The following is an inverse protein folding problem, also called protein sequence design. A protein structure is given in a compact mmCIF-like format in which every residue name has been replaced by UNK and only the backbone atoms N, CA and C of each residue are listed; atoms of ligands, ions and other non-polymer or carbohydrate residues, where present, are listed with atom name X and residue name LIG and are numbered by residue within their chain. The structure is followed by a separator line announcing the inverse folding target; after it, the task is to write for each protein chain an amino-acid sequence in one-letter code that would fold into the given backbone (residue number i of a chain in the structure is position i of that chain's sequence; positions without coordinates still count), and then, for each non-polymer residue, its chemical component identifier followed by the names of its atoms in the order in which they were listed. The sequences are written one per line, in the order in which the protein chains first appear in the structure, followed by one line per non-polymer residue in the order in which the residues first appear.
data_IF_108594064447
#
_entry.id   IF_108594064447
#
_cell.length_a   1.000
_cell.length_b   1.000
_cell.length_c   1.000
_cell.angle_alpha   90.00
_cell.angle_beta   90.00
_cell.angle_gamma   90.00
#
_symmetry.space_group_name_H-M   'P 1'
#
loop_
_entity.id
_entity.type
_entity.pdbx_description
1 polymer ?
#
# COMPACT_ATOMS: atom_id res chain seq x y z
N UNK A 1 15.07 -1.29 3.12
CA UNK A 1 15.02 -2.70 3.46
C UNK A 1 16.80 -2.71 3.70
N UNK A 2 16.72 -4.39 3.96
CA UNK A 2 18.13 -5.02 4.08
C UNK A 2 19.20 -5.36 2.95
N UNK A 3 18.29 -5.42 1.56
CA UNK A 3 18.20 -5.30 -0.05
C UNK A 3 18.69 -4.01 -0.51
N UNK A 4 18.55 -2.82 0.10
CA UNK A 4 18.88 -1.54 -0.39
C UNK A 4 20.08 -1.55 -0.74
N UNK A 5 20.31 -0.92 -2.39
CA UNK A 5 21.74 -0.39 -2.49
C UNK A 5 21.49 0.65 -3.28
N UNK A 6 22.66 1.83 -2.20
CA UNK A 6 22.41 3.62 -2.37
C UNK A 6 22.57 3.88 -3.75
N UNK A 7 22.72 4.79 -4.18
CA UNK A 7 23.10 5.72 -5.46
C UNK A 7 22.50 5.04 -6.95
N UNK A 8 21.53 4.00 -6.62
CA UNK A 8 20.86 3.13 -7.78
C UNK A 8 19.27 3.93 -8.14
N UNK A 9 19.28 4.97 -8.08
CA UNK A 9 17.65 5.22 -8.75
C UNK A 9 17.00 4.55 -9.70
N UNK A 10 17.88 3.82 -10.80
CA UNK A 10 17.43 2.89 -12.05
C UNK A 10 17.11 1.60 -11.29
N UNK A 11 17.23 1.12 -9.92
CA UNK A 11 16.49 -0.17 -9.57
C UNK A 11 15.25 0.29 -9.04
N UNK A 12 15.02 1.08 -8.71
CA UNK A 12 13.22 1.88 -8.25
C UNK A 12 12.78 2.07 -9.16
N UNK A 13 12.36 1.01 -9.72
CA UNK A 13 11.04 0.74 -10.72
C UNK A 13 9.79 -0.47 -10.69
N UNK A 14 9.14 -0.09 -11.08
CA UNK A 14 7.74 -1.90 -10.97
C UNK A 14 8.27 -2.91 -11.94
N UNK A 15 9.26 -2.45 -13.05
CA UNK A 15 9.86 -3.54 -14.06
C UNK A 15 10.89 -4.35 -12.85
N UNK A 16 11.90 -3.62 -12.57
CA UNK A 16 12.67 -4.06 -11.84
C UNK A 16 12.34 -5.20 -10.58
N UNK A 17 10.98 -4.48 -9.48
CA UNK A 17 10.81 -5.13 -8.68
C UNK A 17 10.20 -6.77 -9.06
N UNK A 18 9.51 -6.33 -9.91
CA UNK A 18 8.59 -7.55 -10.27
C UNK A 18 9.33 -8.63 -11.27
N UNK A 19 10.58 -8.12 -11.48
CA UNK A 19 11.68 -9.27 -12.00
C UNK A 19 12.29 -9.84 -10.58
N UNK A 20 12.46 -9.60 -9.80
CA UNK A 20 13.11 -9.32 -8.52
C UNK A 20 11.95 -10.66 -7.94
N UNK A 21 10.50 -10.35 -8.13
CA UNK A 21 9.65 -11.61 -7.31
C UNK A 21 9.59 -12.35 -8.05
N UNK A 22 9.81 -12.67 -9.49
CA UNK A 22 9.94 -13.94 -10.79
C UNK A 22 10.78 -14.10 -10.25
N UNK A 23 12.16 -13.62 -9.90
CA UNK A 23 13.67 -14.16 -9.66
C UNK A 23 13.38 -15.44 -8.09
N UNK A 24 13.26 -14.48 -7.29
CA UNK A 24 12.38 -14.90 -5.82
C UNK A 24 11.55 -16.28 -5.76
N UNK A 25 10.33 -16.31 -6.39
CA UNK A 25 9.56 -17.55 -6.59
C UNK A 25 10.37 -19.03 -7.20
N UNK A 26 11.41 -18.43 -8.00
CA UNK A 26 11.55 -19.13 -9.32
C UNK A 26 12.82 -19.97 -7.78
N UNK A 27 13.74 -19.29 -7.45
CA UNK A 27 14.78 -19.64 -6.16
C UNK A 27 14.39 -20.52 -5.01
N UNK A 28 13.31 -19.72 -5.01
CA UNK A 28 12.46 -20.42 -3.34
C UNK A 28 11.38 -21.87 -4.18
N UNK A 29 11.43 -22.39 -5.61
CA UNK A 29 10.68 -23.22 -5.83
C UNK A 29 9.23 -23.06 -5.35
N UNK A 30 8.60 -21.80 -5.42
CA UNK A 30 7.19 -21.46 -5.08
C UNK A 30 6.31 -21.35 -6.08
N UNK A 31 6.01 -22.61 -6.52
CA UNK A 31 5.16 -23.30 -7.97
C UNK A 31 3.96 -22.68 -7.47
N UNK A 32 3.38 -23.01 -6.47
CA UNK A 32 2.04 -23.09 -6.14
C UNK A 32 1.61 -22.28 -4.91
N UNK A 33 1.40 -21.15 -4.99
CA UNK A 33 1.43 -20.02 -3.59
C UNK A 33 -0.27 -19.20 -3.19
N UNK A 34 -0.55 -18.41 -2.27
CA UNK A 34 -1.35 -17.40 -1.70
C UNK A 34 -0.06 -16.33 -2.10
N UNK A 35 -0.71 -15.43 -2.81
CA UNK A 35 0.18 -14.27 -2.40
C UNK A 35 -0.21 -13.39 -2.02
N UNK A 36 0.16 -12.23 -0.93
CA UNK A 36 -0.12 -11.07 -0.09
C UNK A 36 0.87 -10.16 -0.36
N UNK A 37 0.07 -8.97 -1.08
CA UNK A 37 0.76 -7.87 -0.74
C UNK A 37 0.53 -6.35 -0.14
N UNK A 38 0.72 -6.07 0.37
CA UNK A 38 0.30 -4.69 1.49
C UNK A 38 1.06 -3.24 0.96
N UNK A 39 -0.21 -2.39 1.08
CA UNK A 39 0.05 -1.00 0.52
C UNK A 39 0.94 -1.16 -1.44
N UNK A 40 2.18 -0.33 -1.28
CA UNK A 40 2.93 -0.77 -2.32
C UNK A 40 3.08 -2.08 -2.64
N UNK A 41 3.52 -3.04 -1.95
CA UNK A 41 3.21 -4.67 -2.47
C UNK A 41 2.23 -4.70 -3.41
N UNK A 42 0.73 -4.45 -2.75
CA UNK A 42 -0.55 -4.68 -3.70
C UNK A 42 0.11 -4.24 -5.12
N UNK A 43 0.27 -2.87 -5.06
CA UNK A 43 0.39 -1.95 -6.35
C UNK A 43 1.68 -3.47 -7.29
N UNK A 44 2.83 -3.91 -6.75
CA UNK A 44 3.97 -4.62 -7.44
C UNK A 44 2.38 -5.59 -7.48
N UNK A 45 2.15 -6.26 -6.90
CA UNK A 45 0.83 -7.79 -7.05
C UNK A 45 0.23 -7.45 -8.20
N UNK A 46 -0.37 -6.45 -8.39
CA UNK A 46 -1.37 -5.93 -8.95
C UNK A 46 -0.71 -6.27 -10.50
N UNK A 47 0.63 -5.43 -10.70
CA UNK A 47 1.21 -5.01 -11.77
C UNK A 47 1.50 -6.81 -12.68
N UNK A 48 2.12 -7.51 -11.45
CA UNK A 48 2.67 -8.70 -11.76
C UNK A 48 1.51 -9.72 -12.23
N UNK A 49 0.36 -9.94 -11.74
CA UNK A 49 -0.96 -10.24 -12.00
C UNK A 49 -1.55 -10.36 -13.31
N UNK A 50 -1.04 -9.01 -13.95
CA UNK A 50 -2.00 -8.56 -14.52
C UNK A 50 -0.48 -8.30 -16.29
N UNK A 51 0.04 -7.97 -15.84
CA UNK A 51 1.48 -7.88 -17.04
C UNK A 51 1.93 -9.27 -17.77
N UNK A 52 2.19 -9.75 -15.78
CA UNK A 52 3.58 -11.37 -16.28
C UNK A 52 1.85 -12.32 -16.15
N UNK A 53 0.46 -12.53 -16.02
CA UNK A 53 -0.12 -13.23 -15.45
C UNK A 53 0.24 -14.81 -15.17
N UNK A 54 1.31 -15.08 -14.23
CA UNK A 54 1.85 -16.02 -13.67
C UNK A 54 0.82 -16.95 -13.34
N UNK A 55 1.65 -18.01 -13.22
CA UNK A 55 1.17 -19.48 -13.66
C UNK A 55 1.05 -19.88 -11.90
N UNK A 56 0.07 -20.89 -11.08
CA UNK A 56 0.36 -21.25 -9.73
C UNK A 56 -0.08 -20.34 -8.86
N UNK A 57 -0.60 -19.17 -9.33
CA UNK A 57 -0.92 -18.42 -7.92
C UNK A 57 -2.30 -18.90 -7.69
N UNK A 58 -3.08 -19.25 -6.55
CA UNK A 58 -3.91 -20.06 -5.61
C UNK A 58 -4.85 -18.64 -5.69
N UNK A 59 -4.39 -17.84 -4.80
CA UNK A 59 -5.25 -16.47 -4.61
C UNK A 59 -4.09 -15.53 -3.81
N UNK A 60 -5.04 -13.99 -4.52
CA UNK A 60 -4.26 -12.82 -4.14
C UNK A 60 -4.58 -12.02 -3.06
N UNK A 61 -4.38 -11.48 -1.82
CA UNK A 61 -4.28 -10.44 -1.09
C UNK A 61 -3.86 -9.64 -1.16
N UNK A 62 -5.08 -8.46 -1.34
CA UNK A 62 -4.73 -7.03 -1.67
C UNK A 62 -5.00 -6.46 -0.67
N UNK A 63 -3.84 -6.14 0.15
CA UNK A 63 -3.94 -5.50 1.59
C UNK A 63 -3.45 -3.86 1.10
N UNK A 64 -4.68 -3.06 1.99
CA UNK A 64 -4.67 -1.58 2.17
C UNK A 64 -3.53 -1.08 0.85
N UNK A 65 -4.04 -1.46 -0.24
CA UNK A 65 -3.63 -0.72 -1.66
C UNK A 65 -4.05 -0.09 -2.89
N UNK A 66 -3.62 0.34 -3.38
CA UNK A 66 -4.59 0.72 -4.55
C UNK A 66 -4.17 0.26 -6.27
N UNK A 67 -5.17 0.24 -6.75
CA UNK A 67 -5.03 0.48 -8.73
C UNK A 67 -4.66 1.16 -9.40
N UNK A 68 -4.57 2.36 -8.30
CA UNK A 68 -4.36 4.04 -9.30
C UNK A 68 -4.31 5.15 -8.36
N UNK A 69 -2.79 5.13 -8.67
CA UNK A 69 -2.09 6.38 -7.68
C UNK A 69 -2.98 8.14 -7.99
N UNK A 70 -3.39 7.91 -8.57
CA UNK A 70 -4.42 9.85 -8.74
C UNK A 70 -5.78 9.42 -8.05
N UNK A 71 -6.56 8.24 -8.13
CA UNK A 71 -7.25 8.16 -7.37
C UNK A 71 -6.87 8.14 -6.01
N UNK A 72 -6.11 7.33 -5.53
CA UNK A 72 -5.41 7.41 -4.26
C UNK A 72 -5.28 9.14 -3.78
N UNK A 73 -4.26 9.84 -4.58
CA UNK A 73 -3.84 11.05 -4.13
C UNK A 73 -4.88 12.04 -4.27
N UNK A 74 -6.26 12.06 -4.87
CA UNK A 74 -7.42 12.84 -4.50
C UNK A 74 -7.89 11.94 -2.80
N UNK A 75 -8.11 11.08 -2.75
CA UNK A 75 -8.35 10.55 -2.05
C UNK A 75 -8.03 10.78 -0.52
N UNK A 76 -6.74 10.92 -0.58
CA UNK A 76 -5.61 11.51 0.51
C UNK A 76 -5.82 12.85 0.93
N UNK A 77 -5.97 13.93 0.12
CA UNK A 77 -6.57 15.24 -0.22
C UNK A 77 -7.86 15.69 0.35
N UNK A 78 -9.06 14.52 0.03
CA UNK A 78 -10.40 14.15 0.69
C UNK A 78 -10.24 14.46 1.93
N UNK A 79 -9.41 13.44 2.20
CA UNK A 79 -9.25 12.99 3.62
C UNK A 79 -8.25 14.49 4.62
N UNK A 80 -7.61 15.51 3.74
CA UNK A 80 -6.46 16.45 4.43
C UNK A 80 -7.62 17.49 5.13
N UNK A 81 -8.37 17.62 3.99
CA UNK A 81 -9.91 18.64 4.19
C UNK A 81 -10.64 18.51 5.71
N UNK A 82 -10.54 17.01 6.08
CA UNK A 82 -11.07 17.17 7.65
C UNK A 82 -9.86 16.81 8.96
N UNK A 83 -8.97 17.53 8.16
CA UNK A 83 -7.64 18.22 9.37
C UNK A 83 -8.29 19.51 9.99
N UNK A 84 -7.41 19.99 10.67
CA UNK A 84 -7.32 21.66 11.55
C UNK A 84 -7.01 22.42 9.86
N UNK A 85 -7.59 23.83 10.15
CA UNK A 85 -7.44 24.97 9.13
C UNK A 85 -5.66 24.88 8.49
N UNK A 86 -5.03 24.85 9.83
CA UNK A 86 -3.56 25.05 10.11
C UNK A 86 -3.14 24.36 9.34
N UNK A 87 -3.26 22.56 9.59
CA UNK A 87 -2.19 21.62 9.81
C UNK A 87 -2.86 21.63 7.57
N UNK A 88 -4.12 21.60 6.86
CA UNK A 88 -4.49 22.03 5.83
C UNK A 88 -3.49 22.97 5.19
N UNK A 89 -3.30 24.17 5.52
CA UNK A 89 -2.13 25.31 4.99
C UNK A 89 -0.85 25.21 4.63
N UNK A 90 -0.65 24.50 6.50
CA UNK A 90 1.27 23.52 6.03
C UNK A 90 1.26 22.60 4.60
N UNK A 91 0.34 21.92 4.88
CA UNK A 91 0.46 21.11 3.21
C UNK A 91 0.60 21.37 2.20
N UNK A 92 -0.95 22.53 2.20
CA UNK A 92 -0.73 22.99 0.83
C UNK A 92 0.49 24.01 0.45
N UNK A 93 0.83 24.57 1.86
CA UNK A 93 2.44 25.27 1.45
C UNK A 93 3.42 24.71 1.08
N UNK A 94 3.48 23.29 1.46
CA UNK A 94 4.78 22.78 0.99
C UNK A 94 4.52 21.76 -0.06
N UNK A 95 3.58 21.42 -0.25
CA UNK A 95 3.37 21.51 -2.16
C UNK A 95 3.47 21.98 -3.02
N UNK A 96 2.99 23.42 -2.94
CA UNK A 96 3.09 24.88 -3.21
C UNK A 96 4.64 25.01 -4.22
N UNK A 97 5.18 24.90 -2.85
CA UNK A 97 7.16 25.39 -2.63
C UNK A 97 7.64 24.27 -2.67
N UNK A 98 7.51 22.54 -2.63
CA UNK A 98 8.21 21.69 -2.74
C UNK A 98 9.15 21.82 -1.48
N UNK A 99 8.66 22.46 -0.51
CA UNK A 99 9.63 22.56 1.00
C UNK A 99 8.75 21.53 1.72
N UNK A 100 9.63 20.08 2.04
CA UNK A 100 8.78 19.57 2.81
C UNK A 100 9.60 19.48 4.27
N UNK A 101 10.60 20.25 4.35
CA UNK A 101 11.85 20.18 5.60
C UNK A 101 10.60 20.74 6.91
N UNK A 102 9.86 21.96 6.10
CA UNK A 102 9.33 22.98 7.46
C UNK A 102 8.67 21.91 8.36
N UNK A 103 9.26 22.82 9.50
CA UNK A 103 8.19 22.42 11.10
C UNK A 103 6.75 22.00 11.36
N UNK A 104 5.76 23.23 10.52
CA UNK A 104 4.98 22.84 10.23
C UNK A 104 4.00 22.09 9.03
N UNK A 105 4.76 21.64 8.17
CA UNK A 105 4.78 20.44 7.27
C UNK A 105 4.99 19.41 8.34
N UNK A 106 5.98 19.23 8.63
CA UNK A 106 6.32 17.82 9.31
C UNK A 106 5.37 17.26 10.74
N UNK A 107 4.71 18.47 11.41
CA UNK A 107 3.74 18.28 12.24
C UNK A 107 2.14 17.94 11.58
N UNK A 108 1.69 18.67 10.68
CA UNK A 108 0.90 18.13 9.84
C UNK A 108 0.60 17.46 9.58
N UNK A 109 1.85 16.49 8.87
CA UNK A 109 2.10 15.26 8.00
C UNK A 109 2.26 14.13 8.96
N UNK A 110 2.67 14.00 10.38
CA UNK A 110 2.92 13.46 11.15
C UNK A 110 1.09 13.33 11.56
N UNK A 111 0.55 14.32 12.07
CA UNK A 111 -0.97 14.47 12.51
C UNK A 111 -1.82 12.98 11.40
N UNK A 112 -1.32 13.47 9.99
CA UNK A 112 -2.05 12.76 9.24
C UNK A 112 -1.88 11.49 9.53
N UNK A 113 -0.15 10.82 9.16
CA UNK A 113 -0.30 9.71 9.45
C UNK A 113 -1.15 8.87 10.58
N UNK A 114 -1.20 9.46 11.94
CA UNK A 114 -1.35 9.24 12.85
C UNK A 114 -3.02 8.83 12.61
N UNK A 115 -3.40 9.44 12.03
CA UNK A 115 -4.92 9.71 11.44
C UNK A 115 -5.42 8.07 10.99
N UNK A 116 -4.48 7.84 9.71
CA UNK A 116 -4.96 7.27 8.79
C UNK A 116 -3.92 5.77 8.13
N UNK A 117 -3.22 6.42 9.04
CA UNK A 117 -2.15 5.02 8.47
C UNK A 117 -1.55 3.97 9.46
N UNK A 118 -0.93 5.07 10.84
CA UNK A 118 -0.58 3.85 11.93
C UNK A 118 -0.49 5.21 13.31
N UNK A 119 -1.12 4.59 14.51
CA UNK A 119 -1.10 5.34 15.72
C UNK A 119 0.16 5.51 16.27
N UNK A 120 0.40 6.14 17.16
CA UNK A 120 1.80 6.86 18.26
C UNK A 120 2.65 5.38 18.75
N UNK A 121 3.42 4.83 18.29
CA UNK A 121 4.16 3.50 19.12
C UNK A 121 4.33 4.35 20.06
N UNK A 122 4.27 3.66 21.13
CA UNK A 122 4.38 3.51 22.69
C UNK A 122 5.01 2.48 23.22
N UNK A 123 5.62 2.16 24.44
CA UNK A 123 6.03 0.70 25.09
C UNK A 123 5.36 -0.29 25.23
N UNK A 124 3.82 -0.08 24.59
CA UNK A 124 3.10 -1.05 24.98
C UNK A 124 2.67 -1.58 23.53
N UNK A 125 3.55 -0.80 22.20
CA UNK A 125 3.19 -1.24 20.99
C UNK A 125 4.16 -3.00 20.39
N UNK A 126 3.23 -3.21 19.54
CA UNK A 126 4.06 -4.87 18.98
C UNK A 126 5.43 -3.96 19.04
N UNK A 127 5.95 -5.40 18.87
CA UNK A 127 7.68 -5.10 18.88
C UNK A 127 8.12 -5.12 17.35
N UNK A 128 7.13 -5.50 16.28
CA UNK A 128 6.95 -4.98 14.61
C UNK A 128 7.11 -3.44 14.37
N UNK A 129 6.29 -2.90 15.47
CA UNK A 129 6.65 -1.39 15.18
C UNK A 129 7.52 -0.40 16.11
N UNK A 130 7.43 -1.42 17.10
CA UNK A 130 9.24 -0.25 18.10
C UNK A 130 10.56 -0.93 17.83
N UNK A 131 10.69 -1.75 17.11
CA UNK A 131 12.13 -2.32 16.46
C UNK A 131 12.70 -0.94 15.64
N UNK A 132 13.87 -0.41 15.58
CA UNK A 132 14.64 0.39 14.73
C UNK A 132 14.67 -0.50 13.16
N UNK A 133 13.74 0.11 12.16
CA UNK A 133 13.55 0.46 11.00
C UNK A 133 14.75 0.72 10.22
N UNK A 134 15.56 -0.09 8.93
CA UNK A 134 16.19 0.26 8.05
C UNK A 134 15.19 1.27 6.72
N UNK A 135 15.31 2.28 6.86
CA UNK A 135 14.44 2.75 5.36
C UNK A 135 15.00 2.69 3.80
N UNK A 136 15.14 2.46 3.01
CA UNK A 136 14.85 2.75 1.73
C UNK A 136 14.26 4.05 1.31
N UNK A 137 14.86 5.26 1.46
CA UNK A 137 14.17 6.74 1.49
C UNK A 137 14.51 6.88 0.04
N UNK A 138 15.06 6.85 -0.16
CA UNK A 138 15.54 7.16 -1.95
C UNK A 138 14.96 6.24 -3.03
N UNK A 139 14.50 5.09 -2.48
CA UNK A 139 13.53 3.95 -3.39
C UNK A 139 12.29 4.51 -3.29
N UNK A 140 11.73 5.20 -1.92
CA UNK A 140 10.40 5.58 -1.82
C UNK A 140 10.53 7.14 -2.31
N UNK A 141 11.09 8.09 -2.40
CA UNK A 141 11.02 9.19 -3.07
C UNK A 141 11.05 9.00 -4.34
N UNK A 142 12.08 7.83 -4.90
CA UNK A 142 11.86 7.81 -6.50
C UNK A 142 10.83 7.63 -6.90
N UNK A 143 10.20 6.91 -6.18
CA UNK A 143 8.93 5.60 -6.93
C UNK A 143 8.12 6.48 -6.40
N UNK A 144 7.57 7.05 -5.52
CA UNK A 144 6.22 7.61 -4.72
C UNK A 144 6.66 9.36 -5.11
N UNK A 145 7.37 9.49 -3.89
CA UNK A 145 7.16 10.91 -3.97
C UNK A 145 7.51 11.61 -2.16
N UNK A 146 6.93 12.66 -1.32
CA UNK A 146 7.46 12.88 -0.45
C UNK A 146 6.56 12.59 0.67
N UNK A 147 5.53 12.28 0.63
CA UNK A 147 4.48 11.71 1.62
C UNK A 147 3.52 10.83 0.66
N UNK A 148 2.65 10.22 1.55
CA UNK A 148 1.81 9.17 1.08
C UNK A 148 0.51 9.80 0.03
N UNK A 149 0.63 11.27 -0.01
CA UNK A 149 -0.96 12.07 -0.24
C UNK A 149 -0.72 12.90 -1.92
N UNK A 150 0.85 13.09 -2.04
CA UNK A 150 1.56 13.14 -3.35
C UNK A 150 2.23 12.60 -4.19
N UNK A 151 2.04 11.70 -5.11
CA UNK A 151 2.18 10.97 -5.58
C UNK A 151 3.00 11.62 -6.99
N UNK A 152 4.48 11.78 -6.77
CA UNK A 152 5.05 12.35 -8.28
C UNK A 152 5.93 11.81 -8.59
N UNK A 153 6.79 10.61 -7.60
CA UNK A 153 7.42 9.57 -8.54
C UNK A 153 7.53 9.03 -9.63
N UNK A 154 8.55 7.72 -10.21
CA UNK A 154 7.76 7.11 -11.49
C UNK A 154 6.64 6.56 -11.53
N UNK A 155 5.47 6.12 -10.46
CA UNK A 155 4.41 5.21 -9.95
C UNK A 155 3.36 6.25 -10.26
N UNK A 156 3.81 7.51 -10.26
CA UNK A 156 2.04 8.78 -10.22
C UNK A 156 1.66 8.17 -11.58
N UNK A 157 1.60 7.59 -12.40
CA UNK A 157 0.94 7.17 -13.41
C UNK A 157 0.51 6.19 -13.38
N UNK A 158 0.71 4.97 -12.57
CA UNK A 158 0.46 3.43 -11.64
C UNK A 158 -1.52 3.91 -11.90
N UNK A 159 -1.70 3.31 -13.46
CA UNK A 159 -3.50 2.56 -13.56
C UNK A 159 -4.00 1.55 -13.96
N UNK A 160 -4.00 0.86 -13.57
CA UNK A 160 -4.55 -0.61 -13.42
C UNK A 160 -5.93 -1.02 -13.38
N UNK A 161 -6.29 0.61 -12.95
CA UNK A 161 -8.50 0.26 -13.19
C UNK A 161 -9.25 -0.51 -13.66
N UNK A 162 -8.80 -0.62 -15.36
CA UNK A 162 -9.77 -0.64 -16.24
C UNK A 162 -9.16 -2.12 -16.57
N UNK A 163 -7.65 -3.05 -16.34
CA UNK A 163 -7.43 -4.00 -16.07
C UNK A 163 -7.43 -5.15 -15.45
N UNK A 164 -8.22 -5.00 -14.02
CA UNK A 164 -8.49 -5.98 -13.19
C UNK A 164 -9.12 -6.30 -13.43
N UNK A 165 -10.32 -6.33 -14.35
CA UNK A 165 -10.42 -7.62 -15.41
C UNK A 165 -9.64 -8.82 -15.79
N UNK A 166 -8.82 -8.07 -15.80
CA UNK A 166 -7.91 -9.39 -16.59
C UNK A 166 -7.00 -10.63 -15.46
N UNK A 167 -7.36 -9.92 -13.70
CA UNK A 167 -7.19 -10.65 -12.64
C UNK A 167 -7.67 -12.18 -12.44
N UNK A 168 -7.32 -13.00 -12.74
CA UNK A 168 -7.85 -14.76 -12.97
C UNK A 168 -8.05 -15.37 -11.28
N UNK A 169 -6.89 -15.03 -10.76
CA UNK A 169 -7.07 -15.77 -9.07
C UNK A 169 -8.32 -15.14 -8.72
N UNK A 170 -8.60 -16.07 -7.51
CA UNK A 170 -9.87 -15.64 -6.45
C UNK A 170 -9.04 -14.25 -5.77
N UNK A 171 -9.19 -13.35 -5.90
CA UNK A 171 -8.69 -11.71 -4.75
C UNK A 171 -9.80 -11.33 -3.71
N UNK A 172 -8.94 -11.77 -2.75
CA UNK A 172 -9.17 -11.07 -1.19
C UNK A 172 -8.77 -9.38 -0.87
N UNK A 173 -9.24 -8.34 -0.66
CA UNK A 173 -9.34 -7.26 -0.44
C UNK A 173 -9.61 -6.97 1.24
N UNK A 174 -8.55 -6.60 1.83
CA UNK A 174 -8.60 -5.73 2.87
C UNK A 174 -8.17 -4.44 2.78
N UNK A 175 -9.14 -3.73 3.60
CA UNK A 175 -8.73 -2.50 4.27
C UNK A 175 -9.51 -1.83 5.62
N UNK A 176 -9.06 -0.75 5.71
CA UNK A 176 -9.48 0.14 7.22
C UNK A 176 -10.81 0.85 6.80
N UNK A 177 -11.47 1.58 7.77
CA UNK A 177 -12.58 2.63 7.65
C UNK A 177 -11.91 4.03 7.68
N UNK A 178 -10.79 3.70 8.30
CA UNK A 178 -9.61 5.33 8.35
C UNK A 178 -8.52 4.60 7.98
N UNK A 179 -8.45 3.86 6.94
CA UNK A 179 -7.15 3.81 6.30
C UNK A 179 -6.74 4.69 5.05
N UNK A 180 -5.35 4.87 4.37
CA UNK A 180 -5.03 5.49 3.37
C UNK A 180 -5.60 5.12 2.15
N UNK A 181 -5.65 3.62 2.49
CA UNK A 181 -6.69 2.69 1.58
C UNK A 181 -8.35 3.10 1.48
N UNK A 182 -8.69 4.20 1.17
CA UNK A 182 -9.92 4.20 1.47
C UNK A 182 -11.24 3.65 1.14
N UNK A 183 -12.32 3.69 1.43
CA UNK A 183 -13.82 2.53 1.13
C UNK A 183 -13.52 2.84 -0.46
N UNK A 184 -13.32 3.59 -0.71
CA UNK A 184 -13.43 4.23 -2.28
C UNK A 184 -12.72 3.61 -2.54
N UNK A 185 -11.19 3.70 -2.47
CA UNK A 185 -10.09 3.14 -3.12
C UNK A 185 -10.39 1.53 -3.04
N UNK A 186 -11.06 1.02 -2.30
CA UNK A 186 -11.40 -0.47 -1.95
C UNK A 186 -12.17 -1.05 -3.09
N UNK A 187 -13.28 -0.27 -2.81
CA UNK A 187 -14.28 -0.34 -3.54
C UNK A 187 -14.15 -0.39 -5.27
N UNK A 188 -13.48 0.13 -5.62
CA UNK A 188 -12.52 0.50 -6.84
C UNK A 188 -12.44 -0.90 -7.74
N UNK A 189 -11.31 -1.57 -6.78
CA UNK A 189 -10.86 -2.59 -7.04
C UNK A 189 -11.97 -3.75 -6.73
N UNK A 190 -12.81 -3.06 -6.05
CA UNK A 190 -13.56 -5.15 -5.65
C UNK A 190 -14.52 -4.87 -7.07
N UNK A 191 -14.94 -3.79 -7.38
CA UNK A 191 -15.90 -3.73 -8.54
C UNK A 191 -15.70 -4.65 -9.49
N UNK A 192 -14.31 -3.90 -9.94
CA UNK A 192 -13.69 -4.71 -11.18
C UNK A 192 -12.91 -6.04 -10.91
N UNK A 193 -12.70 -6.43 -10.14
CA UNK A 193 -11.73 -8.01 -9.89
C UNK A 193 -12.78 -9.20 -9.58
N UNK A 194 -13.16 -9.90 -10.91
CA UNK A 194 -13.68 -11.06 -11.12
C UNK A 194 -13.05 -11.67 -9.88
N UNK A 195 -14.49 -12.22 -9.23
CA UNK A 195 -13.97 -13.39 -8.26
C UNK A 195 -13.50 -12.36 -6.93
N UNK A 196 -13.96 -11.13 -6.73
CA UNK A 196 -12.93 -11.20 -5.34
C UNK A 196 -14.27 -10.81 -4.15
N UNK A 197 -13.65 -10.65 -3.30
CA UNK A 197 -13.93 -10.43 -1.84
C UNK A 197 -13.55 -9.58 -1.02
N UNK A 198 -14.07 -8.83 -0.54
CA UNK A 198 -13.72 -7.36 0.29
C UNK A 198 -13.96 -7.87 1.85
N UNK A 199 -13.21 -7.36 2.69
CA UNK A 199 -13.14 -7.12 4.17
C UNK A 199 -12.73 -5.76 4.32
N UNK A 200 -13.81 -4.97 4.78
CA UNK A 200 -13.79 -3.90 5.82
C UNK A 200 -13.38 -4.10 6.87
N UNK A 201 -12.24 -3.70 7.59
CA UNK A 201 -11.63 -3.36 9.05
C UNK A 201 -12.64 -2.45 9.84
N UNK A 202 -13.54 -2.16 11.05
CA UNK A 202 -13.86 -1.20 11.24
C UNK A 202 -13.19 -0.67 12.30
N UNK A 203 -12.61 0.82 12.31
CA UNK A 203 -12.14 1.72 13.26
C UNK A 203 -10.77 1.37 12.94
N UNK A 204 -10.19 0.31 11.84
CA UNK A 204 -8.60 0.45 11.68
C UNK A 204 -7.86 1.53 10.48
N UNK A 205 -7.11 1.19 10.49
CA UNK A 205 -6.12 2.44 9.54
C UNK A 205 -5.21 1.66 8.83
N UNK A 206 -4.58 1.81 8.32
CA UNK A 206 -3.67 1.61 7.19
C UNK A 206 -2.66 -0.06 7.45
N UNK A 207 -2.84 -0.43 8.85
CA UNK A 207 -2.34 -1.29 9.47
C UNK A 207 -3.09 -2.28 10.49
N UNK A 208 -4.15 -2.52 9.67
CA UNK A 208 -5.27 -3.30 10.18
C UNK A 208 -4.73 -4.64 10.68
N UNK A 209 -3.92 -5.42 10.19
CA UNK A 209 -3.19 -6.47 10.13
C UNK A 209 -1.75 -6.71 11.84
N UNK A 210 -1.77 -5.27 12.19
CA UNK A 210 -1.81 -4.95 13.56
C UNK A 210 -2.50 -4.00 14.47
N UNK A 211 -3.71 -3.73 13.87
CA UNK A 211 -4.31 -3.01 14.96
C UNK A 211 -5.85 -3.75 15.60
N UNK A 212 -6.15 -4.91 14.69
CA UNK A 212 -6.93 -5.88 14.32
C UNK A 212 -6.17 -7.26 14.64
N UNK A 213 -5.11 -7.98 14.47
CA UNK A 213 -3.91 -8.61 14.44
C UNK A 213 -4.74 -10.45 14.37
N UNK A 214 -5.58 -10.68 15.56
CA UNK A 214 -6.08 -12.17 15.97
C UNK A 214 -7.30 -12.40 14.58
N UNK A 215 -8.08 -10.81 14.30
CA UNK A 215 -9.39 -11.04 13.22
C UNK A 215 -8.27 -11.21 11.82
N UNK A 216 -7.28 -10.32 11.65
CA UNK A 216 -6.71 -10.74 10.20
C UNK A 216 -6.28 -11.60 9.92
N UNK A 217 -5.44 -11.96 10.66
CA UNK A 217 -4.77 -13.63 10.89
C UNK A 217 -6.00 -14.54 10.58
N UNK A 218 -6.99 -15.06 11.48
CA UNK A 218 -8.22 -15.65 10.51
C UNK A 218 -8.60 -15.64 9.71
N UNK A 219 -8.72 -14.33 9.44
CA UNK A 219 -9.30 -14.07 8.07
C UNK A 219 -8.69 -14.75 7.03
N UNK A 220 -7.27 -14.73 6.96
CA UNK A 220 -6.08 -14.83 6.14
C UNK A 220 -6.33 -16.65 6.22
N UNK A 221 -6.11 -16.97 7.08
CA UNK A 221 -6.44 -18.72 7.41
C UNK A 221 -7.48 -19.24 6.98
N UNK A 222 -8.54 -18.91 7.11
CA UNK A 222 -9.79 -18.98 6.37
C UNK A 222 -10.28 -18.82 4.93
N UNK A 223 -9.66 -17.85 4.06
CA UNK A 223 -9.33 -17.64 2.82
C UNK A 223 -8.54 -17.89 2.04
N UNK A 224 -7.35 -19.17 2.73
CA UNK A 224 -6.58 -19.64 2.40
C UNK A 224 -6.89 -21.47 2.31
N UNK A 225 -7.67 -21.64 3.10
CA UNK A 225 -8.63 -22.53 3.04
C UNK A 225 -10.09 -22.74 2.39
N UNK A 226 -10.51 -21.31 2.03
CA UNK A 226 -11.38 -21.41 1.14
C UNK A 226 -11.09 -21.34 -0.01
N UNK A 227 -10.04 -21.32 -0.40
CA UNK A 227 -9.82 -21.25 -2.10
C UNK A 227 -8.24 -22.12 -2.52
N UNK A 228 -7.95 -23.60 -1.53
CA UNK A 228 -7.31 -24.55 -1.61
C UNK A 228 -7.74 -25.33 -2.89
#
# INVERSE_FOLDING_TARGET
GQSYVADRPDLWNQEVWTEELIALRKHLGLDRIHILGQSWGGMLLIGYLIDRQPSGIVSAILSSTLSNSQLWGHEQHRLIRFMSEKDQQAIALAEQTGNYDAEDYARANARFMELHCAGAVTADSPECLRRKKKSGDEAYLVAWGPNEYTPMGNLRDFDYTERLKEIACPCLITSGTNDLCTPLVAKTMFDRIPHARWELFDGTRHMSFVEQNDKYIQLLADWMEETE
#
